data_IF_153273847831
#
_entry.id   IF_153273847831
#
_cell.length_a   1.000
_cell.length_b   1.000
_cell.length_c   1.000
_cell.angle_alpha   90.00
_cell.angle_beta   90.00
_cell.angle_gamma   90.00
#
_symmetry.space_group_name_H-M   'P 1'
#
loop_
_entity.id
_entity.type
_entity.pdbx_description
1 polymer ?
#
# COMPACT_ATOMS: atom_id res chain seq x y z
N UNK A 1 -16.49 -12.81 16.58
CA UNK A 1 -15.01 -13.76 17.00
C UNK A 1 -13.97 -12.78 16.09
N UNK A 2 -12.59 -12.69 16.20
CA UNK A 2 -11.78 -12.53 14.95
C UNK A 2 -11.15 -13.47 13.89
N UNK A 3 -10.87 -13.03 12.95
CA UNK A 3 -10.32 -14.28 11.45
C UNK A 3 -9.14 -14.29 12.51
N UNK A 4 -8.06 -14.01 12.67
CA UNK A 4 -7.08 -14.06 13.12
C UNK A 4 -6.85 -15.63 14.25
N UNK A 5 -8.37 -15.40 14.87
CA UNK A 5 -8.27 -16.48 16.16
C UNK A 5 -8.35 -18.33 15.53
N UNK A 6 -8.62 -18.20 14.07
CA UNK A 6 -8.95 -19.52 13.49
C UNK A 6 -7.89 -19.81 11.99
N UNK A 7 -7.47 -18.60 11.77
CA UNK A 7 -6.27 -18.11 10.57
C UNK A 7 -5.20 -17.56 10.90
N UNK A 8 -4.38 -18.58 11.15
CA UNK A 8 -3.02 -17.37 11.32
C UNK A 8 -2.32 -17.56 10.27
N UNK A 9 -2.67 -17.26 9.16
CA UNK A 9 -2.15 -16.31 8.08
C UNK A 9 -2.71 -15.00 8.19
N UNK A 10 -3.94 -14.65 9.24
CA UNK A 10 -4.10 -13.17 9.44
C UNK A 10 -3.25 -12.85 10.66
N UNK A 11 -2.50 -11.81 9.88
CA UNK A 11 -1.60 -11.07 11.54
C UNK A 11 -2.53 -10.94 12.35
N UNK A 12 -2.54 -11.38 13.79
CA UNK A 12 -3.44 -10.50 14.71
C UNK A 12 -3.28 -8.92 14.69
N UNK A 13 -2.46 -7.99 14.68
CA UNK A 13 -2.42 -6.84 14.67
C UNK A 13 -2.59 -6.24 13.30
N UNK A 14 -2.77 -4.68 13.23
CA UNK A 14 -3.70 -3.64 12.44
C UNK A 14 -2.12 -2.48 12.12
N UNK A 15 -0.98 -3.36 12.82
CA UNK A 15 0.66 -2.64 12.63
C UNK A 15 1.04 -1.66 10.88
N UNK A 16 0.35 -2.92 10.17
CA UNK A 16 0.80 -2.98 8.38
C UNK A 16 -0.17 -2.21 8.15
N UNK A 17 -1.33 -1.89 8.57
CA UNK A 17 -2.66 -0.88 7.64
C UNK A 17 -1.96 0.61 8.25
N UNK A 18 -1.85 0.59 9.39
CA UNK A 18 -1.73 1.89 10.37
C UNK A 18 -0.44 2.38 9.73
N UNK A 19 0.40 1.92 8.97
CA UNK A 19 2.27 2.26 9.41
C UNK A 19 1.86 2.63 7.54
N UNK A 20 0.74 2.08 7.04
CA UNK A 20 0.35 2.85 5.18
C UNK A 20 -0.08 4.04 5.29
N UNK A 21 -1.21 4.42 6.30
CA UNK A 21 -1.87 5.27 6.94
C UNK A 21 -1.02 6.76 7.43
N UNK A 22 -0.32 6.13 8.48
CA UNK A 22 0.87 6.85 8.57
C UNK A 22 1.73 8.33 8.16
N UNK A 23 2.33 8.00 7.05
CA UNK A 23 2.55 9.49 6.05
C UNK A 23 1.36 10.20 5.79
N UNK A 24 0.21 10.01 5.62
CA UNK A 24 -0.92 11.30 5.50
C UNK A 24 -1.12 11.86 6.96
N UNK A 25 -1.38 10.95 8.10
CA UNK A 25 -1.21 12.04 9.37
C UNK A 25 0.20 13.03 9.37
N UNK A 26 1.61 12.48 9.17
CA UNK A 26 2.61 13.24 9.35
C UNK A 26 2.45 14.52 8.45
N UNK A 27 1.74 13.95 7.54
CA UNK A 27 1.58 14.94 5.88
C UNK A 27 0.66 16.37 6.72
N UNK A 28 -0.07 15.80 7.07
CA UNK A 28 -1.02 17.00 7.94
C UNK A 28 -0.46 17.30 8.91
N UNK A 29 0.11 16.90 9.76
CA UNK A 29 1.12 17.40 10.99
C UNK A 29 2.03 18.38 10.52
N UNK A 30 2.75 18.23 9.56
CA UNK A 30 3.78 18.97 9.26
C UNK A 30 3.73 20.29 8.16
N UNK A 31 2.77 19.84 7.48
CA UNK A 31 2.35 20.68 5.91
C UNK A 31 1.13 20.79 5.76
N UNK A 32 0.19 20.55 6.80
CA UNK A 32 -1.47 20.82 6.52
C UNK A 32 -2.22 20.15 5.74
N UNK A 33 -3.22 20.35 5.33
CA UNK A 33 -3.88 19.00 5.20
C UNK A 33 -3.84 19.86 2.90
N UNK A 34 -3.62 18.43 2.29
CA UNK A 34 -4.19 18.78 1.32
C UNK A 34 -5.16 19.14 0.47
N UNK A 35 -5.02 20.30 -0.35
CA UNK A 35 -6.21 20.96 -0.75
C UNK A 35 -7.35 20.54 -1.82
N UNK A 36 -6.54 20.02 -2.58
CA UNK A 36 -6.85 19.60 -4.17
C UNK A 36 -7.07 17.94 -3.82
N UNK A 37 -8.42 17.77 -4.29
CA UNK A 37 -8.85 16.13 -4.80
C UNK A 37 -7.96 15.84 -5.73
N UNK A 38 -7.43 16.21 -7.10
CA UNK A 38 -6.60 15.78 -8.09
C UNK A 38 -5.26 15.08 -7.51
N UNK A 39 -4.66 16.33 -6.71
CA UNK A 39 -3.03 16.11 -6.06
C UNK A 39 -2.85 15.15 -4.85
N UNK A 40 -4.06 14.94 -4.38
CA UNK A 40 -4.96 13.67 -3.07
C UNK A 40 -4.53 12.88 -4.05
N UNK A 41 -5.57 12.47 -5.38
CA UNK A 41 -5.67 11.19 -5.24
C UNK A 41 -4.41 10.65 -6.10
N UNK A 42 -3.45 11.66 -6.83
CA UNK A 42 -1.82 11.35 -7.66
C UNK A 42 -1.00 10.72 -6.12
N UNK A 43 -1.03 11.20 -5.48
CA UNK A 43 -0.28 10.77 -4.12
C UNK A 43 -1.18 9.55 -3.82
N UNK A 44 -2.44 9.00 -3.69
CA UNK A 44 -2.53 8.00 -2.79
C UNK A 44 -2.18 6.74 -3.96
N UNK A 45 -2.56 7.50 -5.35
CA UNK A 45 -2.24 6.12 -6.27
C UNK A 45 -0.72 5.67 -5.97
N UNK A 46 0.08 6.53 -6.25
CA UNK A 46 2.09 6.06 -5.90
C UNK A 46 1.86 5.48 -4.88
N UNK A 47 1.38 5.93 -3.59
CA UNK A 47 1.71 5.29 -2.34
C UNK A 47 0.70 3.97 -2.39
N UNK A 48 -0.07 3.50 -2.48
CA UNK A 48 -0.94 2.46 -2.72
C UNK A 48 -0.19 1.54 -3.11
N UNK A 49 0.22 2.17 -4.27
CA UNK A 49 1.26 1.20 -5.57
C UNK A 49 2.17 0.95 -4.75
N UNK A 50 3.06 1.47 -4.65
CA UNK A 50 4.10 0.97 -3.34
C UNK A 50 4.14 0.18 -2.06
N UNK A 51 2.84 0.52 -1.45
CA UNK A 51 2.44 -0.50 -0.28
C UNK A 51 1.91 -1.89 -1.02
N UNK A 52 1.59 -1.91 -2.00
CA UNK A 52 1.16 -3.08 -2.66
C UNK A 52 2.66 -3.84 -3.17
N UNK A 53 3.02 -3.31 -3.51
CA UNK A 53 4.91 -3.95 -4.01
C UNK A 53 5.64 -4.74 -2.68
N UNK A 54 5.54 -3.62 -1.92
CA UNK A 54 6.21 -4.04 -0.79
C UNK A 54 5.69 -5.01 0.00
N UNK A 55 4.50 -5.79 -0.22
CA UNK A 55 3.40 -6.05 0.75
C UNK A 55 3.60 -7.64 -0.21
N UNK A 56 4.50 -7.89 -1.31
CA UNK A 56 4.45 -8.97 -2.08
C UNK A 56 6.05 -8.98 -2.12
N UNK A 57 7.21 -8.10 -1.21
CA UNK A 57 8.43 -8.19 -1.47
C UNK A 57 9.14 -7.80 -2.74
N UNK A 58 8.67 -7.00 -2.98
CA UNK A 58 9.17 -5.91 -4.26
C UNK A 58 9.74 -4.75 -3.71
N UNK A 59 10.74 -4.56 -3.84
CA UNK A 59 11.45 -3.20 -3.26
C UNK A 59 10.77 -1.63 -4.25
N UNK A 60 10.66 -0.75 -3.74
CA UNK A 60 9.76 0.30 -4.27
C UNK A 60 10.56 0.50 -5.33
N UNK A 61 11.81 0.46 -5.08
CA UNK A 61 12.84 1.34 -6.38
C UNK A 61 12.58 0.56 -7.56
N UNK A 62 12.26 -0.90 -7.59
CA UNK A 62 12.08 -1.92 -8.24
C UNK A 62 10.79 -1.47 -8.91
N UNK A 63 9.58 -1.30 -8.39
CA UNK A 63 8.46 -0.70 -8.81
C UNK A 63 8.43 -0.25 -9.54
N UNK A 64 8.94 1.27 -9.51
CA UNK A 64 9.39 2.43 -9.90
C UNK A 64 9.68 2.39 -11.38
N UNK A 65 10.99 1.72 -10.99
CA UNK A 65 11.98 1.20 -12.94
C UNK A 65 10.91 0.59 -13.06
N UNK A 66 10.24 -0.58 -13.15
CA UNK A 66 9.09 -1.09 -13.95
C UNK A 66 7.99 -0.67 -14.42
N UNK A 67 7.73 0.05 -13.67
CA UNK A 67 6.36 1.05 -13.93
C UNK A 67 6.97 2.55 -14.69
N UNK A 68 8.20 2.99 -14.96
CA UNK A 68 8.71 4.43 -15.81
C UNK A 68 8.92 3.42 -17.23
N UNK A 69 9.65 2.54 -16.97
CA UNK A 69 9.67 1.53 -18.48
C UNK A 69 8.54 1.29 -18.83
N UNK A 70 7.34 1.38 -18.62
CA UNK A 70 5.57 1.25 -19.36
C UNK A 70 5.37 -0.66 -18.88
N UNK A 71 6.15 -1.34 -17.91
CA UNK A 71 5.81 -2.38 -17.32
C UNK A 71 5.84 -2.29 -16.22
N UNK A 72 4.87 -1.88 -15.50
CA UNK A 72 4.24 -1.74 -13.74
C UNK A 72 4.44 -3.26 -13.41
N UNK A 73 4.76 -3.83 -12.65
CA UNK A 73 5.16 -4.54 -11.68
C UNK A 73 3.49 -4.71 -11.00
N UNK A 74 2.24 -6.04 -11.30
CA UNK A 74 1.28 -6.82 -10.46
C UNK A 74 1.12 -7.74 -9.95
N UNK A 75 0.49 -7.56 -8.77
CA UNK A 75 0.54 -8.91 -8.40
C UNK A 75 -0.01 -10.46 -8.93
N UNK A 76 0.42 -11.46 -8.67
CA UNK A 76 -0.59 -12.45 -9.46
C UNK A 76 -1.72 -12.69 -9.02
N UNK A 77 -2.51 -12.79 -9.72
CA UNK A 77 -3.87 -13.49 -9.54
C UNK A 77 -3.92 -14.13 -8.67
N UNK A 78 -5.50 -13.82 -7.51
CA UNK A 78 -5.59 -14.41 -6.63
C UNK A 78 -6.02 -16.05 -6.94
N UNK A 79 -5.10 -16.84 -6.15
CA UNK A 79 -5.31 -17.99 -6.20
C UNK A 79 -6.95 -18.63 -5.53
N UNK A 80 -7.63 -18.69 -6.02
CA UNK A 80 -9.20 -19.35 -6.41
C UNK A 80 -8.93 -20.98 -5.17
N UNK A 81 -8.94 -20.51 -3.80
CA UNK A 81 -8.62 -22.03 -3.57
C UNK A 81 -10.43 -22.67 -4.01
N UNK A 82 -10.01 -23.94 -4.69
CA UNK A 82 -10.92 -24.83 -5.36
C UNK A 82 -11.56 -25.78 -3.95
#
# INVERSE_FOLDING_TARGET
MLRFVFDLDVWPTNNLSERDLRPFKTQQKISGRLTSAAATACRLQVASYLSTARKHGVSALQALRLAFRGTPWMPPPAITAT
#
